data_IF_056989781955
#
_entry.id   IF_056989781955
#
_cell.length_a   1.000
_cell.length_b   1.000
_cell.length_c   1.000
_cell.angle_alpha   90.00
_cell.angle_beta   90.00
_cell.angle_gamma   90.00
#
_symmetry.space_group_name_H-M   'P 1'
#
loop_
_entity.id
_entity.type
_entity.pdbx_description
1 polymer ?
#
# COMPACT_ATOMS: atom_id res chain seq x y z
N UNK A 1 75.74 2.94 -12.52
CA UNK A 1 75.50 2.47 -13.51
C UNK A 1 74.99 1.02 -13.14
N UNK A 2 74.22 0.15 -13.87
CA UNK A 2 73.94 -1.21 -14.40
C UNK A 2 72.38 -1.28 -12.86
N UNK A 3 71.31 -1.46 -13.63
CA UNK A 3 70.00 -2.22 -12.69
C UNK A 3 70.32 -3.81 -13.36
N UNK A 4 69.34 -4.76 -13.08
CA UNK A 4 68.50 -5.30 -12.41
C UNK A 4 68.06 -6.58 -11.45
N UNK A 5 66.91 -6.59 -11.04
CA UNK A 5 66.35 -7.98 -10.38
C UNK A 5 66.45 -8.84 -9.77
N UNK A 6 65.23 -9.10 -8.70
CA UNK A 6 65.67 -10.16 -7.80
C UNK A 6 65.04 -10.31 -6.73
N UNK A 7 63.34 -9.30 -5.89
CA UNK A 7 62.60 -11.13 -5.62
C UNK A 7 63.24 -11.48 -4.12
N UNK A 8 62.63 -11.30 -2.96
CA UNK A 8 61.59 -11.68 -2.15
C UNK A 8 61.32 -11.33 -0.75
N UNK A 9 60.41 -11.09 -0.45
CA UNK A 9 59.47 -11.86 1.18
C UNK A 9 60.18 -10.86 2.09
N UNK A 10 59.26 -10.25 2.51
CA UNK A 10 58.71 -10.01 3.86
C UNK A 10 56.90 -9.49 4.68
N UNK A 11 56.84 -10.12 4.74
CA UNK A 11 55.29 -9.55 5.29
C UNK A 11 54.15 -9.33 4.66
N UNK A 12 53.73 -9.94 3.91
CA UNK A 12 51.92 -9.92 3.62
C UNK A 12 51.11 -11.48 4.22
N UNK A 13 52.08 -12.08 4.85
CA UNK A 13 51.40 -13.43 6.03
C UNK A 13 50.34 -12.82 6.70
N UNK A 14 50.36 -11.67 7.09
CA UNK A 14 49.86 -10.93 8.29
C UNK A 14 48.29 -9.99 7.76
N UNK A 15 48.27 -9.75 6.07
CA UNK A 15 47.48 -9.51 5.54
C UNK A 15 46.33 -10.52 5.19
N UNK A 16 46.80 -12.29 4.95
CA UNK A 16 45.66 -12.94 4.99
C UNK A 16 44.59 -13.56 6.04
N UNK A 17 44.36 -12.59 6.48
CA UNK A 17 43.47 -12.51 7.46
C UNK A 17 42.27 -11.84 7.12
N UNK A 18 42.12 -10.68 6.51
CA UNK A 18 41.30 -9.40 6.07
C UNK A 18 40.60 -8.89 5.06
N UNK A 19 41.31 -9.94 4.06
CA UNK A 19 40.34 -9.42 2.73
C UNK A 19 40.63 -10.66 1.74
N UNK A 20 39.88 -11.72 2.24
CA UNK A 20 39.07 -12.50 0.93
C UNK A 20 37.75 -12.98 1.63
N UNK A 21 36.78 -12.42 1.55
CA UNK A 21 35.47 -12.37 1.21
C UNK A 21 35.36 -13.79 0.34
N UNK A 22 34.17 -14.77 0.46
CA UNK A 22 34.11 -15.33 -0.40
C UNK A 22 33.30 -14.82 -2.24
N UNK A 23 34.17 -15.91 -2.80
CA UNK A 23 33.65 -15.63 -4.38
C UNK A 23 32.34 -15.05 -4.72
N UNK A 24 32.06 -14.16 -5.32
CA UNK A 24 30.70 -13.60 -5.77
C UNK A 24 30.26 -14.52 -6.83
N UNK A 25 29.26 -15.33 -6.31
CA UNK A 25 28.22 -16.07 -7.42
C UNK A 25 27.64 -15.08 -8.08
N UNK A 26 28.03 -14.44 -9.00
CA UNK A 26 27.58 -14.02 -10.49
C UNK A 26 26.88 -15.02 -11.25
N UNK A 27 25.83 -15.69 -10.67
CA UNK A 27 24.74 -16.28 -11.63
C UNK A 27 24.19 -15.07 -12.63
N UNK A 28 23.99 -15.53 -13.95
CA UNK A 28 23.60 -14.59 -14.99
C UNK A 28 22.14 -14.76 -14.31
N UNK A 29 21.16 -13.75 -14.67
CA UNK A 29 19.67 -13.55 -14.16
C UNK A 29 19.04 -14.61 -15.50
N UNK A 30 18.68 -15.80 -14.81
CA UNK A 30 18.30 -16.46 -15.50
C UNK A 30 16.43 -15.85 -16.17
N UNK A 31 16.07 -16.16 -17.00
CA UNK A 31 14.65 -15.51 -17.67
C UNK A 31 13.55 -15.15 -17.02
N UNK A 32 13.41 -16.36 -15.34
CA UNK A 32 12.75 -15.96 -14.60
C UNK A 32 12.84 -14.50 -13.73
N UNK A 33 13.96 -13.97 -13.91
CA UNK A 33 14.03 -12.88 -13.26
C UNK A 33 14.64 -11.41 -13.86
N UNK A 34 13.91 -11.17 -14.86
CA UNK A 34 13.83 -10.02 -15.63
C UNK A 34 12.61 -9.71 -16.34
N UNK A 35 11.68 -10.64 -15.40
CA UNK A 35 10.20 -9.67 -15.73
C UNK A 35 9.45 -10.06 -14.23
N UNK A 36 9.81 -9.53 -13.03
CA UNK A 36 8.79 -9.70 -12.07
C UNK A 36 9.16 -8.33 -11.50
N UNK A 37 8.30 -7.43 -11.61
CA UNK A 37 8.32 -6.69 -10.22
C UNK A 37 6.71 -7.35 -9.73
N UNK A 38 7.17 -8.19 -8.69
CA UNK A 38 6.01 -8.51 -8.09
C UNK A 38 5.48 -7.55 -6.82
N UNK A 39 4.84 -6.70 -7.26
CA UNK A 39 4.39 -5.88 -6.36
C UNK A 39 3.23 -5.41 -6.54
N UNK A 40 1.90 -6.07 -7.78
CA UNK A 40 1.24 -5.29 -7.90
C UNK A 40 -0.15 -6.59 -8.34
N UNK A 41 0.64 -7.81 -7.81
CA UNK A 41 -0.85 -8.87 -7.58
C UNK A 41 -1.29 -8.97 -6.11
N UNK A 42 -1.68 -8.54 -5.39
CA UNK A 42 -1.75 -8.50 -3.69
C UNK A 42 -1.43 -6.73 -3.20
N UNK A 43 -2.11 -5.93 -4.23
CA UNK A 43 -2.35 -4.58 -4.02
C UNK A 43 -3.41 -4.61 -3.03
N UNK A 44 -3.78 -3.60 -1.56
CA UNK A 44 -4.50 -3.44 -1.11
C UNK A 44 -5.34 -2.07 -1.56
N UNK A 45 -6.75 -2.10 -1.17
CA UNK A 45 -7.56 -0.84 -1.41
C UNK A 45 -7.45 0.60 -1.11
N UNK A 46 -6.74 1.77 -1.68
CA UNK A 46 -6.00 2.82 -0.93
C UNK A 46 -7.65 3.75 -1.05
N UNK A 47 -7.86 3.90 -0.09
CA UNK A 47 -9.46 5.09 -0.05
C UNK A 47 -8.68 6.81 1.00
N UNK A 48 -9.28 7.57 0.66
CA UNK A 48 -9.78 7.80 -0.54
C UNK A 48 -9.06 7.90 -2.08
N UNK A 49 -9.29 7.54 -2.73
CA UNK A 49 -8.98 7.25 -4.07
C UNK A 49 -9.33 8.74 -5.25
N UNK A 50 -8.29 9.26 -6.41
CA UNK A 50 -8.70 9.83 -7.10
C UNK A 50 -9.41 9.32 -8.78
N UNK A 51 -10.47 9.19 -9.18
CA UNK A 51 -11.09 9.18 -10.34
C UNK A 51 -11.78 9.64 -11.09
N UNK A 52 -11.22 9.78 -12.26
CA UNK A 52 -12.53 10.89 -13.13
C UNK A 52 -12.81 12.04 -12.51
N UNK A 53 -11.85 12.76 -11.72
CA UNK A 53 -12.17 13.95 -11.33
C UNK A 53 -13.40 14.09 -10.19
N UNK A 54 -13.25 12.97 -9.27
CA UNK A 54 -14.14 12.73 -8.31
C UNK A 54 -12.81 11.62 -7.57
N UNK A 55 -13.65 11.98 -6.22
CA UNK A 55 -12.60 11.32 -4.93
C UNK A 55 -14.05 10.16 -4.22
N UNK A 56 -13.05 8.72 -4.29
CA UNK A 56 -14.03 7.51 -3.99
C UNK A 56 -13.44 7.59 -2.52
N UNK A 57 -14.20 7.20 -1.57
CA UNK A 57 -13.38 6.74 -0.36
C UNK A 57 -14.27 5.57 0.33
N UNK A 58 -14.89 4.42 -0.49
CA UNK A 58 -15.21 3.12 -1.13
C UNK A 58 -15.57 2.79 -1.93
N UNK A 59 -15.45 1.40 -2.30
CA UNK A 59 -15.71 0.24 -2.81
C UNK A 59 -16.58 1.10 -4.39
N UNK A 60 -16.41 1.35 -5.91
CA UNK A 60 -17.43 1.89 -6.76
C UNK A 60 -18.02 0.99 -7.75
N UNK A 61 -19.25 1.17 -7.94
CA UNK A 61 -19.71 0.34 -9.18
C UNK A 61 -19.90 1.53 -10.49
N UNK A 62 -19.37 1.52 -11.79
CA UNK A 62 -18.98 2.09 -13.08
C UNK A 62 -19.80 0.96 -13.60
N UNK A 63 -20.58 0.36 -13.65
CA UNK A 63 -21.30 -0.50 -14.65
C UNK A 63 -20.38 -1.97 -14.82
N UNK A 64 -19.46 -1.99 -13.94
CA UNK A 64 -18.79 -3.70 -13.68
C UNK A 64 -20.50 -4.10 -13.41
N UNK A 65 -19.68 -5.63 -13.54
CA UNK A 65 -20.50 -6.40 -12.77
C UNK A 65 -19.91 -7.01 -11.14
N UNK A 66 -18.90 -6.19 -10.50
CA UNK A 66 -18.19 -6.07 -9.43
C UNK A 66 -18.03 -4.97 -9.19
N UNK A 67 -17.63 -4.48 -7.49
CA UNK A 67 -17.52 -3.05 -7.14
C UNK A 67 -15.57 -3.39 -7.00
N UNK A 68 -15.35 -2.45 -7.04
CA UNK A 68 -13.74 -2.32 -7.51
C UNK A 68 -13.46 -1.06 -6.99
N UNK A 69 -11.82 -0.99 -6.66
CA UNK A 69 -11.13 0.05 -6.06
C UNK A 69 -9.65 0.53 -6.64
N UNK A 70 -9.05 1.63 -6.52
CA UNK A 70 -7.97 2.21 -6.55
C UNK A 70 -6.77 1.13 -5.58
N UNK A 71 -5.51 0.84 -5.95
CA UNK A 71 -4.56 0.64 -5.26
C UNK A 71 -3.58 1.45 -5.32
N UNK A 72 -3.55 3.07 -5.78
CA UNK A 72 -3.17 3.86 -5.70
C UNK A 72 -4.49 5.15 -5.54
N UNK A 73 -3.65 6.04 -4.42
CA UNK A 73 -4.36 7.30 -4.23
C UNK A 73 -5.01 8.32 -5.16
N UNK A 74 -4.14 8.02 -6.09
CA UNK A 74 -4.63 9.03 -8.03
C UNK A 74 -4.50 7.48 -8.85
N UNK A 75 -5.57 7.21 -9.89
CA UNK A 75 -5.77 6.43 -10.55
C UNK A 75 -5.04 6.28 -11.00
N UNK A 76 -4.04 5.34 -11.27
CA UNK A 76 -2.80 5.10 -12.50
C UNK A 76 -3.12 3.91 -13.46
N UNK A 77 -4.58 3.16 -13.46
CA UNK A 77 -4.88 2.11 -13.93
C UNK A 77 -4.99 0.61 -13.23
N UNK A 78 -4.26 0.89 -11.96
CA UNK A 78 -3.58 -0.26 -10.53
C UNK A 78 -5.05 -0.59 -9.65
N UNK A 79 -6.31 -1.39 -10.09
CA UNK A 79 -7.49 -1.76 -9.22
C UNK A 79 -7.28 -3.09 -8.87
N UNK A 80 -8.34 -3.35 -8.10
CA UNK A 80 -9.29 -5.22 -8.31
C UNK A 80 -10.70 -4.70 -7.91
N UNK A 81 -11.09 -6.13 -8.11
CA UNK A 81 -12.34 -5.81 -7.44
C UNK A 81 -12.27 -6.43 -5.47
N UNK A 82 -13.29 -5.77 -5.59
CA UNK A 82 -13.74 -5.84 -3.60
C UNK A 82 -13.72 -6.95 -3.57
N UNK A 83 -13.29 -7.72 -2.46
CA UNK A 83 -14.23 -8.32 -1.28
C UNK A 83 -14.63 -7.54 -0.60
N UNK A 84 -15.31 -8.46 0.59
CA UNK A 84 -16.12 -8.06 1.53
C UNK A 84 -15.35 -7.44 2.83
N UNK A 85 -13.86 -7.86 2.47
CA UNK A 85 -12.74 -7.66 3.66
C UNK A 85 -12.36 -5.56 3.08
N UNK A 86 -12.55 -5.48 1.99
CA UNK A 86 -11.75 -4.19 1.32
C UNK A 86 -12.78 -3.22 1.07
N UNK A 87 -14.19 -3.08 1.77
CA UNK A 87 -15.06 -1.96 2.02
C UNK A 87 -14.81 -1.29 2.67
N UNK A 88 -14.55 0.22 2.85
CA UNK A 88 -13.36 1.04 3.32
C UNK A 88 -14.12 1.15 5.10
N UNK A 89 -13.70 1.32 5.89
CA UNK A 89 -13.91 0.93 7.52
C UNK A 89 -14.35 2.83 7.70
N UNK A 90 -15.16 2.87 8.76
CA UNK A 90 -15.47 3.94 9.56
C UNK A 90 -14.66 4.01 10.11
N UNK A 91 -14.66 5.64 9.96
CA UNK A 91 -13.51 6.50 10.51
C UNK A 91 -13.66 7.33 12.35
N UNK A 92 -13.27 6.17 12.95
CA UNK A 92 -13.62 6.32 14.24
C UNK A 92 -12.68 6.97 15.08
N UNK A 93 -12.81 7.83 16.33
CA UNK A 93 -13.66 8.33 16.04
C UNK A 93 -14.42 9.40 15.18
N UNK A 94 -15.58 9.94 14.78
CA UNK A 94 -15.67 11.13 14.04
C UNK A 94 -17.05 11.92 14.39
N UNK A 95 -16.68 13.23 14.19
CA UNK A 95 -17.86 14.20 14.66
C UNK A 95 -19.34 14.16 13.75
N UNK A 96 -19.81 14.41 14.61
CA UNK A 96 -21.45 14.71 13.99
C UNK A 96 -22.42 15.44 14.65
N UNK A 97 -22.83 16.05 14.20
CA UNK A 97 -23.37 17.94 15.05
C UNK A 97 -22.41 18.38 16.04
N UNK A 98 -23.22 18.22 17.20
CA UNK A 98 -21.86 18.52 18.90
C UNK A 98 -21.80 17.14 19.44
N UNK A 99 -21.66 16.05 18.72
CA UNK A 99 -20.97 14.60 19.15
C UNK A 99 -20.05 13.80 18.37
N UNK A 100 -19.37 13.05 19.11
CA UNK A 100 -18.26 12.41 19.00
C UNK A 100 -18.55 10.78 18.88
N UNK A 101 -18.57 10.40 17.60
CA UNK A 101 -18.96 8.68 18.16
C UNK A 101 -17.93 8.11 17.96
N UNK A 102 -17.77 6.79 18.17
CA UNK A 102 -17.12 5.71 18.54
C UNK A 102 -17.30 4.23 17.93
N UNK A 103 -18.67 3.96 17.52
CA UNK A 103 -19.27 3.27 16.80
C UNK A 103 -20.38 4.03 16.13
N UNK A 104 -20.77 2.95 15.36
CA UNK A 104 -22.17 3.10 14.38
C UNK A 104 -23.04 3.86 14.94
N UNK A 105 -23.94 4.85 14.62
CA UNK A 105 -25.01 5.75 15.20
C UNK A 105 -26.36 5.47 14.68
N UNK A 106 -27.61 5.77 15.06
CA UNK A 106 -28.48 5.63 13.81
C UNK A 106 -29.04 7.44 14.48
N UNK A 107 -28.47 8.38 14.90
CA UNK A 107 -28.67 9.35 14.80
C UNK A 107 -28.83 10.04 13.72
N UNK A 108 -29.75 11.00 13.93
CA UNK A 108 -30.70 11.58 12.22
C UNK A 108 -30.80 10.50 11.22
N UNK A 109 -31.19 8.69 11.39
CA UNK A 109 -31.77 8.48 10.81
C UNK A 109 -33.22 7.91 10.66
N UNK A 110 -34.06 8.33 9.89
CA UNK A 110 -35.43 7.86 10.08
C UNK A 110 -35.88 6.61 10.67
N UNK A 111 -35.24 5.84 9.92
CA UNK A 111 -35.64 3.95 9.91
C UNK A 111 -34.95 3.38 11.08
N UNK A 112 -34.07 3.87 12.09
CA UNK A 112 -33.26 3.16 12.97
C UNK A 112 -32.37 2.31 12.52
N UNK A 113 -31.38 2.65 11.29
CA UNK A 113 -30.62 1.91 10.27
C UNK A 113 -29.03 2.93 10.98
N UNK A 114 -28.10 1.49 11.63
CA UNK A 114 -27.06 2.79 11.96
C UNK A 114 -26.11 2.74 10.64
N UNK A 115 -25.42 3.74 11.30
CA UNK A 115 -24.46 4.64 10.07
C UNK A 115 -23.09 4.91 10.86
N UNK A 116 -22.26 5.33 9.25
CA UNK A 116 -20.70 5.55 10.26
C UNK A 116 -20.20 6.36 9.36
N UNK A 117 -19.79 7.61 9.81
CA UNK A 117 -18.87 8.54 8.68
C UNK A 117 -17.20 7.34 8.22
N UNK A 118 -16.56 7.94 6.94
CA UNK A 118 -15.77 7.66 5.97
C UNK A 118 -14.76 8.98 6.62
N UNK A 119 -15.13 9.22 7.16
CA UNK A 119 -14.09 10.84 7.43
C UNK A 119 -14.05 11.09 9.19
N UNK A 120 -12.64 12.15 9.19
CA UNK A 120 -13.26 12.53 11.05
C UNK A 120 -13.85 13.57 11.35
N UNK A 121 -14.49 14.32 10.01
CA UNK A 121 -15.39 15.02 10.33
C UNK A 121 -16.62 15.45 9.13
N UNK A 122 -17.60 14.26 9.73
CA UNK A 122 -18.94 14.08 8.83
C UNK A 122 -19.66 15.71 8.64
N UNK A 123 -19.55 16.44 9.84
CA UNK A 123 -20.42 17.68 9.31
C UNK A 123 -19.76 19.11 8.15
N UNK A 124 -18.58 18.39 7.98
CA UNK A 124 -17.51 18.87 6.61
C UNK A 124 -17.80 18.51 5.27
N UNK A 125 -17.56 17.44 5.57
CA UNK A 125 -16.89 16.21 4.56
C UNK A 125 -18.04 15.47 3.92
N UNK A 126 -19.63 15.39 4.73
CA UNK A 126 -20.78 14.67 4.68
C UNK A 126 -20.78 13.07 3.97
N UNK A 127 -19.60 12.68 4.00
CA UNK A 127 -19.23 11.16 3.45
C UNK A 127 -19.15 10.15 4.83
N UNK A 128 -20.22 9.07 4.11
CA UNK A 128 -20.74 8.21 5.45
C UNK A 128 -21.18 7.10 4.59
N UNK A 129 -21.43 5.37 5.54
CA UNK A 129 -22.17 4.30 5.06
C UNK A 129 -22.97 3.59 5.69
N UNK A 130 -24.06 3.26 5.61
CA UNK A 130 -24.42 2.22 6.68
C UNK A 130 -23.65 1.18 7.33
N UNK A 131 -23.82 1.03 8.25
CA UNK A 131 -22.87 -0.29 9.17
C UNK A 131 -23.80 -1.41 9.20
N UNK A 132 -22.67 -2.56 8.61
CA UNK A 132 -23.82 -4.00 7.99
C UNK A 132 -24.03 -5.48 9.42
N UNK A 133 -23.32 -4.93 10.52
CA UNK A 133 -23.74 -5.18 11.91
C UNK A 133 -23.51 -4.00 12.90
#
# INVERSE_FOLDING_TARGET
>A
MGQPVGILLVSICLFYRLFSLPDKDYYPPTMESIMKMPEIEDGDCVFPFWYRNEIFYDCVNFNAKHKWCSLNKTFQGYWRYCYVSDYAKCAFPFWFRHMIYWECTEDGEMFGKKWCSLTPNFNKDRIWKYCTW
#
